data_IF_540862495573
#
_entry.id   IF_540862495573
#
_cell.length_a   1.000
_cell.length_b   1.000
_cell.length_c   1.000
_cell.angle_alpha   90.00
_cell.angle_beta   90.00
_cell.angle_gamma   90.00
#
_symmetry.space_group_name_H-M   'P 1'
#
loop_
_entity.id
_entity.type
_entity.pdbx_description
1 polymer ?
#
# COMPACT_ATOMS: atom_id res chain seq x y z
N UNK A 1 -13.17 -30.68 49.15
CA UNK A 1 -13.47 -32.04 47.72
C UNK A 1 -12.74 -30.86 46.86
N UNK A 2 -11.34 -31.57 46.37
CA UNK A 2 -11.22 -30.49 44.73
C UNK A 2 -11.42 -31.72 43.57
N UNK A 3 -12.42 -31.13 42.98
CA UNK A 3 -11.78 -32.28 41.74
C UNK A 3 -10.97 -31.91 40.79
N UNK A 4 -9.64 -33.09 40.52
CA UNK A 4 -9.25 -32.94 39.28
C UNK A 4 -9.56 -33.32 37.61
N UNK A 5 -9.27 -32.19 37.10
CA UNK A 5 -9.98 -32.23 35.81
C UNK A 5 -8.45 -32.00 35.11
N UNK A 6 -8.53 -34.23 34.28
CA UNK A 6 -7.37 -34.17 33.67
C UNK A 6 -7.22 -34.38 32.15
N UNK A 7 -7.01 -33.14 31.31
CA UNK A 7 -6.80 -32.95 30.02
C UNK A 7 -6.04 -33.68 29.49
N UNK A 8 -6.63 -34.81 28.62
CA UNK A 8 -5.70 -35.99 28.10
C UNK A 8 -5.97 -35.25 26.65
N UNK A 9 -4.13 -34.89 26.42
CA UNK A 9 -3.70 -34.95 25.18
C UNK A 9 -3.58 -35.60 24.07
N UNK A 10 -4.57 -35.79 23.19
CA UNK A 10 -4.53 -36.55 21.78
C UNK A 10 -3.55 -36.05 20.77
N UNK A 11 -2.66 -36.48 20.86
CA UNK A 11 -1.69 -36.34 19.11
C UNK A 11 -2.00 -36.93 18.17
N UNK A 12 -2.24 -36.55 17.03
CA UNK A 12 -3.13 -37.07 15.88
C UNK A 12 -1.98 -36.48 14.88
N UNK A 13 -0.63 -36.99 14.68
CA UNK A 13 0.39 -36.95 13.79
C UNK A 13 -0.48 -37.40 12.45
N UNK A 14 -0.75 -36.66 11.31
CA UNK A 14 -0.53 -37.48 10.32
C UNK A 14 0.20 -36.45 8.78
N UNK A 15 1.53 -37.46 8.73
CA UNK A 15 1.96 -37.08 8.01
C UNK A 15 1.51 -37.71 6.54
N UNK A 16 1.14 -36.47 5.13
CA UNK A 16 1.07 -36.54 3.79
C UNK A 16 2.32 -36.35 3.49
N UNK A 17 3.37 -37.22 3.16
CA UNK A 17 4.13 -36.67 2.13
C UNK A 17 3.61 -36.77 0.69
N UNK A 18 3.44 -36.14 -0.45
CA UNK A 18 2.71 -36.33 -1.93
C UNK A 18 4.15 -36.14 -2.44
N UNK A 19 4.83 -37.01 -3.15
CA UNK A 19 5.68 -36.81 -4.13
C UNK A 19 5.23 -36.30 -5.05
N UNK A 20 5.25 -35.26 -5.67
CA UNK A 20 5.28 -34.30 -7.26
C UNK A 20 6.65 -35.30 -8.18
N UNK A 21 6.33 -35.96 -9.23
CA UNK A 21 7.60 -36.21 -10.01
C UNK A 21 7.12 -35.59 -11.42
N UNK A 22 7.98 -34.71 -11.18
CA UNK A 22 7.78 -33.94 -13.03
C UNK A 22 8.60 -35.15 -13.90
N UNK A 23 7.82 -34.92 -15.07
CA UNK A 23 8.62 -35.47 -15.87
C UNK A 23 9.36 -35.16 -17.10
N UNK A 24 10.75 -35.41 -17.40
CA UNK A 24 11.76 -34.87 -17.84
C UNK A 24 11.27 -34.44 -19.51
N UNK A 25 11.65 -33.29 -20.08
CA UNK A 25 11.60 -32.86 -21.07
C UNK A 25 12.59 -33.29 -21.81
N UNK A 26 13.16 -34.22 -22.89
CA UNK A 26 13.91 -34.58 -23.86
C UNK A 26 14.02 -33.48 -24.98
N UNK A 27 15.36 -32.72 -24.80
CA UNK A 27 15.60 -32.34 -25.72
C UNK A 27 15.89 -33.13 -26.67
N UNK A 28 15.14 -32.95 -28.18
CA UNK A 28 15.62 -33.80 -29.71
C UNK A 28 16.01 -32.49 -30.01
N UNK A 29 17.79 -32.65 -30.66
CA UNK A 29 18.48 -32.18 -31.98
C UNK A 29 17.60 -32.34 -32.96
N UNK A 30 17.98 -30.91 -33.73
CA UNK A 30 18.03 -30.90 -34.99
C UNK A 30 18.79 -31.90 -35.74
N UNK A 31 18.59 -33.05 -36.25
CA UNK A 31 19.70 -33.85 -37.92
C UNK A 31 19.57 -32.69 -38.87
N UNK A 32 20.82 -32.18 -39.09
CA UNK A 32 21.12 -31.45 -40.37
C UNK A 32 21.15 -32.63 -41.70
N UNK A 33 20.65 -32.30 -42.38
CA UNK A 33 20.51 -33.13 -43.81
C UNK A 33 21.29 -32.00 -44.98
N UNK A 34 22.55 -32.52 -45.19
CA UNK A 34 22.76 -32.02 -46.29
C UNK A 34 22.07 -32.05 -47.80
N UNK A 35 21.66 -31.38 -48.36
CA UNK A 35 21.28 -32.02 -49.60
C UNK A 35 21.99 -30.53 -50.59
N UNK A 36 21.93 -31.16 -52.07
CA UNK A 36 22.92 -31.25 -52.78
C UNK A 36 23.32 -29.64 -53.99
N UNK A 37 24.47 -29.24 -53.94
CA UNK A 37 25.05 -28.32 -55.09
C UNK A 37 24.37 -28.34 -56.35
N UNK A 38 23.38 -26.92 -56.48
CA UNK A 38 23.33 -26.45 -57.84
C UNK A 38 23.58 -25.09 -58.22
N UNK A 39 24.79 -24.60 -59.04
CA UNK A 39 25.15 -23.30 -59.87
C UNK A 39 23.82 -22.98 -60.37
N UNK A 40 23.17 -21.80 -60.35
CA UNK A 40 22.96 -21.06 -61.39
C UNK A 40 23.10 -19.51 -61.14
N UNK A 41 24.33 -19.02 -61.99
CA UNK A 41 24.17 -17.29 -61.79
C UNK A 41 23.27 -17.10 -63.08
N UNK A 42 22.32 -16.20 -62.68
CA UNK A 42 21.70 -15.22 -62.89
C UNK A 42 21.28 -14.03 -62.52
N UNK A 43 22.15 -13.27 -63.23
CA UNK A 43 22.03 -11.94 -62.63
C UNK A 43 20.88 -11.03 -63.20
N UNK A 44 19.75 -11.14 -62.26
CA UNK A 44 18.69 -9.92 -62.44
C UNK A 44 18.91 -8.70 -61.67
N UNK A 45 19.43 -7.73 -62.61
CA UNK A 45 19.13 -6.30 -61.34
C UNK A 45 17.76 -6.33 -60.94
N UNK A 46 17.66 -5.41 -59.78
CA UNK A 46 16.60 -6.02 -59.19
C UNK A 46 17.06 -4.09 -58.53
N UNK A 47 16.28 -3.42 -59.21
CA UNK A 47 15.95 -1.82 -58.56
C UNK A 47 15.72 -2.08 -56.85
N UNK A 48 16.61 -2.14 -56.06
CA UNK A 48 16.60 -1.60 -54.76
C UNK A 48 15.40 -0.68 -54.60
N UNK A 49 14.22 -0.86 -54.35
CA UNK A 49 13.10 0.11 -53.74
C UNK A 49 13.46 1.03 -52.69
N UNK A 50 13.11 2.05 -52.79
CA UNK A 50 13.53 3.60 -51.67
C UNK A 50 13.39 3.15 -50.36
N UNK A 51 14.89 3.04 -49.42
CA UNK A 51 14.88 2.51 -48.15
C UNK A 51 14.00 3.84 -47.47
N UNK A 52 13.07 3.75 -47.08
CA UNK A 52 12.11 3.78 -45.80
C UNK A 52 12.79 4.46 -44.67
N UNK A 53 13.57 5.59 -44.60
CA UNK A 53 14.11 6.03 -43.66
C UNK A 53 13.17 6.02 -42.04
N UNK A 54 13.22 5.31 -41.66
CA UNK A 54 12.43 5.17 -39.91
C UNK A 54 12.86 5.77 -39.33
N UNK A 55 12.32 6.93 -39.43
CA UNK A 55 12.91 7.83 -37.95
C UNK A 55 12.31 7.44 -36.53
N UNK A 56 13.81 7.55 -36.15
CA UNK A 56 14.12 7.13 -35.01
C UNK A 56 13.57 7.90 -33.88
N UNK A 57 12.05 7.89 -33.91
CA UNK A 57 11.38 8.75 -32.59
C UNK A 57 12.78 8.79 -31.06
N UNK A 58 12.68 9.60 -30.88
CA UNK A 58 13.66 10.12 -29.77
C UNK A 58 12.66 9.42 -28.49
N UNK A 59 13.25 8.85 -27.67
CA UNK A 59 12.94 8.13 -26.34
C UNK A 59 11.65 9.35 -25.38
N UNK A 60 10.79 9.14 -25.45
CA UNK A 60 9.76 10.25 -24.59
C UNK A 60 10.82 10.95 -22.97
N UNK A 61 11.03 11.90 -23.24
CA UNK A 61 10.81 12.75 -21.76
C UNK A 61 11.08 11.69 -20.81
N UNK A 62 11.78 11.61 -20.30
CA UNK A 62 11.94 10.39 -18.70
C UNK A 62 11.25 11.45 -17.69
N UNK A 63 10.28 11.36 -17.10
CA UNK A 63 9.47 12.12 -16.08
C UNK A 63 10.37 11.82 -14.73
N UNK A 64 11.04 12.78 -14.65
CA UNK A 64 11.85 12.80 -13.07
C UNK A 64 10.59 12.69 -12.19
N UNK A 65 10.39 12.39 -10.97
CA UNK A 65 9.46 12.16 -9.90
C UNK A 65 10.36 13.09 -8.99
N UNK A 66 9.53 13.31 -8.00
CA UNK A 66 9.96 14.39 -7.26
C UNK A 66 10.68 12.95 -6.03
N UNK A 67 11.33 13.56 -5.24
CA UNK A 67 11.48 12.56 -4.02
C UNK A 67 11.58 13.30 -2.65
N UNK A 68 10.70 12.73 -1.79
CA UNK A 68 10.41 13.37 -0.02
C UNK A 68 11.69 13.32 0.48
N UNK A 69 11.83 14.55 0.90
CA UNK A 69 13.13 15.70 1.68
C UNK A 69 12.83 14.36 3.37
N UNK A 70 11.97 14.18 3.68
CA UNK A 70 12.44 13.74 5.07
C UNK A 70 11.72 12.23 5.02
N UNK A 71 12.73 11.42 5.75
CA UNK A 71 12.27 9.81 5.59
C UNK A 71 11.33 9.81 6.78
N UNK A 72 10.73 8.45 6.35
CA UNK A 72 9.73 8.31 7.33
C UNK A 72 8.22 8.84 7.88
N UNK A 73 8.19 9.84 6.51
CA UNK A 73 7.05 10.67 6.05
C UNK A 73 6.04 10.89 4.99
N UNK A 74 5.38 10.46 4.75
CA UNK A 74 3.87 10.49 3.83
C UNK A 74 3.95 11.91 3.37
N UNK A 75 4.43 11.95 2.15
CA UNK A 75 3.95 13.09 1.17
C UNK A 75 2.74 13.19 0.23
N UNK A 76 1.32 14.08 0.05
CA UNK A 76 0.83 14.23 -1.39
C UNK A 76 1.97 14.47 -2.27
N UNK A 77 0.98 13.58 -3.88
CA UNK A 77 1.65 14.10 -4.96
C UNK A 77 1.26 14.93 -5.91
N UNK A 78 0.87 16.23 -6.16
CA UNK A 78 0.59 16.88 -6.89
C UNK A 78 0.87 16.46 -8.42
N UNK A 79 0.18 16.21 -8.88
CA UNK A 79 0.70 15.77 -10.44
C UNK A 79 0.99 16.72 -11.43
N UNK A 80 -0.65 17.62 -11.16
CA UNK A 80 -0.42 19.04 -11.90
C UNK A 80 0.97 19.77 -11.66
N UNK A 81 1.12 20.31 -10.70
CA UNK A 81 2.56 20.80 -10.26
C UNK A 81 3.83 19.96 -10.01
N UNK A 82 3.80 18.76 -10.74
CA UNK A 82 4.80 17.78 -10.25
C UNK A 82 5.38 17.82 -9.08
N UNK A 83 5.25 18.51 -7.49
CA UNK A 83 5.52 18.36 -6.70
C UNK A 83 4.80 17.88 -5.37
N UNK A 84 5.76 17.83 -4.19
CA UNK A 84 5.20 16.84 -3.14
C UNK A 84 4.73 17.67 -1.98
N UNK A 85 3.63 17.23 -1.74
CA UNK A 85 3.02 18.31 -0.65
C UNK A 85 3.19 17.73 1.00
N UNK A 86 3.84 18.58 1.99
CA UNK A 86 3.67 18.08 3.17
C UNK A 86 2.66 17.33 3.87
N UNK A 87 2.26 15.97 4.64
CA UNK A 87 0.98 16.41 5.31
C UNK A 87 0.98 17.23 6.87
N UNK A 88 0.54 17.88 7.20
CA UNK A 88 0.14 18.04 8.51
C UNK A 88 1.03 16.86 9.61
N UNK A 89 1.83 17.29 10.67
CA UNK A 89 2.13 16.55 11.46
C UNK A 89 1.81 17.24 13.02
N UNK A 90 0.64 16.03 13.33
CA UNK A 90 -0.18 16.14 14.60
C UNK A 90 0.20 15.10 15.57
N UNK A 91 0.36 15.70 17.03
CA UNK A 91 0.54 14.32 18.18
C UNK A 91 -1.20 13.83 17.88
N UNK A 92 -0.69 12.87 18.31
CA UNK A 92 -1.84 12.45 18.84
C UNK A 92 -1.64 11.44 20.38
N UNK A 93 -2.49 10.45 20.81
CA UNK A 93 -2.57 10.02 21.75
C UNK A 93 -3.39 8.69 21.81
N UNK A 94 -2.84 7.40 22.22
CA UNK A 94 -3.54 5.98 22.70
C UNK A 94 -4.49 6.20 23.59
N UNK A 95 -5.41 6.27 23.68
CA UNK A 95 -6.76 6.38 24.70
C UNK A 95 -7.40 5.01 24.83
N UNK A 96 -7.90 4.43 26.33
CA UNK A 96 -8.07 3.43 26.57
C UNK A 96 -9.67 3.31 27.15
N UNK A 97 -11.12 3.53 27.00
CA UNK A 97 -11.96 3.73 27.92
C UNK A 97 -12.53 2.63 27.99
N UNK A 98 -12.80 2.18 29.04
CA UNK A 98 -13.60 1.03 29.96
C UNK A 98 -15.03 0.69 29.59
N UNK A 99 -15.17 -0.46 29.30
CA UNK A 99 -17.28 -0.39 29.73
C UNK A 99 -17.50 0.09 31.13
N UNK A 100 -18.43 0.52 31.07
CA UNK A 100 -19.16 0.58 32.41
C UNK A 100 -19.90 0.00 32.68
N UNK A 101 -20.68 -0.55 34.07
CA UNK A 101 -21.59 -1.35 34.11
C UNK A 101 -21.01 -3.14 34.43
N UNK A 102 -19.58 -3.04 34.82
CA UNK A 102 -19.95 -4.69 34.85
C UNK A 102 -20.11 -5.25 33.96
N UNK A 103 -19.95 -4.70 32.49
CA UNK A 103 -19.40 -5.76 30.84
C UNK A 103 -17.80 -5.35 30.70
N UNK A 104 -17.66 -6.84 30.43
CA UNK A 104 -16.34 -7.13 30.30
C UNK A 104 -15.64 -6.28 28.99
N UNK A 105 -15.14 -5.46 28.73
CA UNK A 105 -14.21 -4.70 27.37
C UNK A 105 -13.63 -2.95 27.73
N UNK A 106 -12.78 -3.49 26.70
CA UNK A 106 -12.27 -1.94 26.42
C UNK A 106 -11.97 -1.59 24.85
N UNK A 107 -12.27 -0.57 24.45
CA UNK A 107 -11.96 -0.04 23.45
C UNK A 107 -10.77 1.18 23.67
N UNK A 108 -10.00 0.80 22.96
CA UNK A 108 -8.66 1.48 22.13
C UNK A 108 -9.05 2.63 21.11
N UNK A 109 -8.59 3.81 21.06
CA UNK A 109 -8.68 4.49 20.48
C UNK A 109 -7.32 5.86 19.80
N UNK A 110 -7.16 6.07 18.74
CA UNK A 110 -6.01 7.38 19.04
C UNK A 110 -7.23 8.58 18.64
N UNK A 111 -6.74 9.67 19.42
CA UNK A 111 -7.35 11.00 19.23
C UNK A 111 -6.76 11.64 18.90
N UNK A 112 -6.69 13.09 18.27
CA UNK A 112 -5.63 14.33 17.76
C UNK A 112 -6.78 15.53 18.24
N UNK A 113 -6.01 16.32 18.91
CA UNK A 113 -6.97 17.86 18.53
C UNK A 113 -7.03 18.03 17.12
N UNK A 114 -7.72 19.31 17.13
CA UNK A 114 -8.99 19.92 16.54
C UNK A 114 -10.08 18.45 15.68
N UNK A 115 -10.69 19.60 14.90
CA UNK A 115 -11.63 18.05 14.10
C UNK A 115 -11.82 18.39 12.72
N UNK A 116 -10.50 18.94 12.39
CA UNK A 116 -10.16 19.71 11.07
C UNK A 116 -8.78 19.12 10.90
N UNK A 117 -8.34 18.38 9.83
CA UNK A 117 -6.38 19.02 9.02
C UNK A 117 -6.77 20.21 8.44
N UNK A 118 -5.11 20.96 8.31
CA UNK A 118 -4.86 22.51 7.86
C UNK A 118 -4.41 21.82 6.50
N UNK A 119 -4.14 20.58 6.49
CA UNK A 119 -3.77 20.22 4.90
C UNK A 119 -4.85 19.54 4.17
N UNK A 120 -5.83 20.56 3.16
CA UNK A 120 -6.72 19.34 2.22
C UNK A 120 -6.31 19.15 1.44
N UNK A 121 -7.02 18.53 0.87
CA UNK A 121 -7.39 17.83 -1.12
C UNK A 121 -8.51 17.80 -1.51
N UNK A 122 -8.93 18.16 -2.83
CA UNK A 122 -10.39 17.98 -3.23
C UNK A 122 -10.56 16.27 -3.65
N UNK A 123 -11.31 15.57 -3.11
CA UNK A 123 -11.65 14.62 -3.55
C UNK A 123 -11.24 14.09 -5.15
N UNK A 124 -10.35 13.06 -5.16
CA UNK A 124 -9.95 13.03 -6.35
C UNK A 124 -9.97 11.61 -7.03
N UNK A 125 -9.82 10.71 -7.98
CA UNK A 125 -10.35 9.44 -8.40
C UNK A 125 -8.60 8.98 -7.91
N UNK A 126 -7.53 9.17 -8.04
CA UNK A 126 -6.13 8.79 -8.17
C UNK A 126 -5.58 9.77 -7.51
N UNK A 127 -5.49 9.66 -5.55
CA UNK A 127 -5.13 9.81 -4.65
C UNK A 127 -3.80 9.14 -4.57
N UNK A 128 -2.34 9.93 -4.43
CA UNK A 128 -1.06 8.97 -4.93
C UNK A 128 0.02 9.96 -3.47
N UNK A 129 0.59 8.93 -2.52
CA UNK A 129 1.40 9.34 -1.75
C UNK A 129 2.80 8.90 -1.99
N UNK A 130 3.38 9.88 -1.72
CA UNK A 130 5.10 9.34 -1.53
C UNK A 130 5.67 9.23 -0.34
N UNK A 131 6.68 8.25 0.06
CA UNK A 131 7.27 8.79 1.56
C UNK A 131 8.97 7.45 0.87
N UNK A 132 9.91 8.03 1.39
CA UNK A 132 10.92 7.65 1.75
C UNK A 132 11.00 6.74 3.33
N UNK A 133 12.11 5.71 2.94
CA UNK A 133 12.19 5.40 4.40
C UNK A 133 13.74 5.02 4.53
N UNK A 134 14.06 4.38 6.13
CA UNK A 134 15.30 4.44 6.22
C UNK A 134 16.08 3.18 6.20
N UNK A 135 16.55 2.99 4.92
CA UNK A 135 16.93 1.44 4.71
C UNK A 135 16.12 0.66 4.03
N UNK A 136 16.06 -0.72 3.84
CA UNK A 136 15.24 -1.98 3.05
C UNK A 136 14.17 -2.39 4.01
N UNK A 137 13.26 -1.79 3.64
CA UNK A 137 11.75 -2.05 4.04
C UNK A 137 11.45 -2.98 3.37
N UNK A 138 11.04 -4.24 3.84
CA UNK A 138 10.76 -5.58 3.06
C UNK A 138 9.21 -5.37 2.77
N UNK A 139 8.44 -4.52 4.14
CA UNK A 139 7.05 -5.07 3.62
C UNK A 139 6.35 -3.48 3.95
N UNK A 140 6.40 -2.23 3.81
CA UNK A 140 6.16 -0.92 3.96
C UNK A 140 4.83 -0.57 4.91
N UNK A 141 3.59 -1.91 4.37
CA UNK A 141 1.96 -2.27 5.01
C UNK A 141 2.17 -2.87 6.16
N UNK A 142 3.41 -3.42 6.53
CA UNK A 142 3.36 -4.11 7.65
C UNK A 142 3.79 -2.60 9.42
N UNK A 143 4.45 -1.69 8.61
CA UNK A 143 5.03 -0.69 9.63
C UNK A 143 3.80 0.69 9.29
N UNK A 144 3.23 1.00 8.24
CA UNK A 144 2.91 1.99 8.72
C UNK A 144 1.08 1.70 7.95
N UNK A 145 -0.01 2.44 8.63
CA UNK A 145 -1.33 2.58 8.72
C UNK A 145 -2.09 3.66 8.28
N UNK A 146 -2.84 3.70 7.60
CA UNK A 146 -3.99 4.49 7.00
C UNK A 146 -5.14 4.58 7.77
N UNK A 147 -5.54 5.83 8.91
CA UNK A 147 -6.98 5.61 9.23
C UNK A 147 -8.01 6.74 9.00
N UNK A 148 -9.21 6.29 8.95
CA UNK A 148 -10.55 7.64 8.60
C UNK A 148 -10.41 7.90 9.75
N UNK A 149 -10.51 9.31 10.26
CA UNK A 149 -10.81 9.65 11.53
C UNK A 149 -12.47 10.24 11.83
N UNK A 150 -13.14 10.00 12.67
CA UNK A 150 -14.20 10.82 12.64
C UNK A 150 -14.06 12.29 13.69
N UNK A 151 -14.45 13.18 13.31
CA UNK A 151 -14.60 14.48 14.43
C UNK A 151 -15.54 14.06 15.47
N UNK A 152 -15.06 14.32 16.88
CA UNK A 152 -15.89 14.00 18.01
C UNK A 152 -15.08 15.41 19.01
N UNK A 153 -15.87 15.45 19.53
CA UNK A 153 -16.05 16.86 20.83
C UNK A 153 -14.55 17.56 20.31
N UNK A 154 -14.46 18.11 19.36
CA UNK A 154 -13.36 19.43 18.71
C UNK A 154 -12.41 18.28 18.79
N UNK A 155 -12.02 17.07 18.21
CA UNK A 155 -11.04 16.27 18.40
C UNK A 155 -11.25 15.37 17.14
N UNK A 156 -10.03 14.58 16.52
CA UNK A 156 -10.81 13.45 15.79
C UNK A 156 -10.19 12.18 16.04
N UNK A 157 -11.32 11.47 16.26
CA UNK A 157 -10.93 10.20 17.01
C UNK A 157 -10.93 8.65 15.78
N UNK A 158 -10.19 7.55 16.30
CA UNK A 158 -10.68 6.51 15.62
C UNK A 158 -10.03 5.20 16.73
N UNK A 159 -11.53 4.12 16.34
CA UNK A 159 -11.18 3.13 17.07
C UNK A 159 -10.13 2.08 16.62
N UNK A 160 -8.78 1.81 17.01
CA UNK A 160 -7.94 0.79 16.95
C UNK A 160 -8.50 -0.27 17.27
N UNK A 161 -8.44 -0.50 18.55
CA UNK A 161 -8.94 -2.27 18.90
C UNK A 161 -10.55 -2.78 19.65
N UNK A 162 -11.16 -3.23 19.43
CA UNK A 162 -12.21 -3.69 20.18
C UNK A 162 -11.81 -5.07 21.09
N UNK A 163 -12.09 -5.07 22.35
CA UNK A 163 -11.43 -6.60 23.13
C UNK A 163 -12.82 -7.96 22.79
N UNK A 164 -14.04 -7.11 21.66
CA UNK A 164 -14.84 -8.18 21.27
C UNK A 164 -14.83 -8.65 19.80
N UNK A 165 -13.25 -8.63 19.51
CA UNK A 165 -12.38 -9.43 18.87
C UNK A 165 -12.94 -8.99 17.08
N UNK A 166 -14.08 -8.69 16.79
CA UNK A 166 -14.58 -7.85 15.54
C UNK A 166 -14.67 -6.82 15.67
N UNK A 167 -13.58 -5.94 14.56
CA UNK A 167 -14.09 -4.75 14.46
C UNK A 167 -15.16 -5.20 12.91
N UNK A 168 -16.61 -4.85 13.95
CA UNK A 168 -17.18 -4.82 12.78
C UNK A 168 -17.11 -3.42 11.98
N UNK A 169 -16.82 -3.69 10.64
CA UNK A 169 -16.68 -2.44 9.62
C UNK A 169 -17.45 -1.79 9.81
N UNK A 170 -18.50 -2.25 9.73
CA UNK A 170 -19.91 -0.99 9.81
C UNK A 170 -20.01 -0.22 10.45
N UNK A 171 -18.91 0.15 11.65
CA UNK A 171 -19.27 1.12 12.35
C UNK A 171 -18.75 2.66 11.75
N UNK A 172 -18.90 3.21 10.96
CA UNK A 172 -18.57 4.24 9.77
C UNK A 172 -18.38 5.84 10.91
N UNK A 173 -19.21 5.37 12.13
CA UNK A 173 -19.50 6.59 13.23
C UNK A 173 -18.08 6.80 14.02
N UNK A 174 -17.24 5.24 13.99
CA UNK A 174 -16.10 5.43 14.88
C UNK A 174 -14.90 5.15 14.15
N UNK A 175 -15.02 5.78 12.72
CA UNK A 175 -13.58 5.68 11.84
C UNK A 175 -13.31 4.23 11.61
N UNK A 176 -12.48 3.96 10.36
CA UNK A 176 -12.04 2.56 9.92
C UNK A 176 -10.25 3.14 9.48
N UNK A 177 -9.83 2.07 9.54
CA UNK A 177 -8.39 1.54 8.71
C UNK A 177 -8.86 1.49 7.03
N UNK A 178 -8.26 1.71 6.59
CA UNK A 178 -8.59 2.19 5.14
C UNK A 178 -6.72 1.33 4.52
N UNK A 179 -7.06 0.06 3.43
CA UNK A 179 -6.51 -0.27 2.56
C UNK A 179 -5.74 -0.16 1.56
N UNK A 180 -4.53 -0.13 1.56
CA UNK A 180 -3.56 0.84 0.22
C UNK A 180 -2.31 -0.62 -0.18
N UNK A 181 -2.02 -0.12 -1.45
CA UNK A 181 -1.16 -0.63 -1.99
C UNK A 181 0.34 0.07 -2.23
N UNK A 182 1.23 -0.80 -1.95
CA UNK A 182 2.79 -0.40 -2.21
C UNK A 182 4.14 -0.69 -3.07
N UNK A 183 4.05 0.60 -4.32
CA UNK A 183 5.27 0.49 -5.09
C UNK A 183 6.22 1.23 -5.02
N UNK A 184 7.62 0.11 -5.14
CA UNK A 184 8.52 0.80 -5.52
C UNK A 184 8.86 1.79 -6.43
N UNK A 185 9.69 2.91 -6.14
CA UNK A 185 10.25 3.58 -7.13
C UNK A 185 11.63 3.56 -7.26
N UNK A 186 12.14 3.55 -6.51
CA UNK A 186 13.55 3.28 -6.11
C UNK A 186 14.01 2.75 -4.81
N UNK A 187 15.00 2.96 -4.50
CA UNK A 187 15.75 1.49 -3.30
C UNK A 187 14.81 2.10 -1.89
N UNK A 188 14.45 3.24 -2.00
CA UNK A 188 13.88 4.44 -0.66
C UNK A 188 12.68 4.33 -0.79
N UNK A 189 12.58 4.76 -2.20
CA UNK A 189 11.16 5.55 -2.49
C UNK A 189 10.37 4.50 -2.63
N UNK A 190 9.07 4.84 -2.16
CA UNK A 190 7.53 3.95 -2.27
C UNK A 190 6.45 4.78 -2.76
N UNK A 191 5.62 4.60 -3.57
CA UNK A 191 4.45 5.09 -4.35
C UNK A 191 3.21 4.71 -3.35
N UNK A 192 2.50 4.96 -2.77
CA UNK A 192 1.35 4.92 -1.48
C UNK A 192 0.18 4.82 -3.02
N UNK A 193 -0.76 3.85 -3.06
CA UNK A 193 -1.62 3.74 -4.12
C UNK A 193 -3.06 3.17 -3.38
N UNK A 194 -4.44 3.95 -3.61
CA UNK A 194 -5.85 3.08 -2.94
C UNK A 194 -6.31 2.66 -4.34
N UNK A 195 -7.14 1.26 -4.14
CA UNK A 195 -8.02 0.38 -5.41
C UNK A 195 -9.47 1.06 -5.32
N UNK A 196 -9.95 2.18 -3.99
CA UNK A 196 -10.69 2.81 -4.38
C UNK A 196 -10.23 4.34 -4.47
N UNK A 197 -11.23 5.28 -4.51
CA UNK A 197 -11.26 6.80 -4.21
C UNK A 197 -11.34 6.64 -2.85
N UNK A 198 -10.47 7.90 -2.33
CA UNK A 198 -11.21 8.13 -1.14
C UNK A 198 -11.43 9.30 -0.90
N UNK A 199 -12.57 9.23 0.09
CA UNK A 199 -14.21 9.80 0.02
C UNK A 199 -14.04 10.69 0.98
N UNK A 200 -14.54 11.72 1.05
CA UNK A 200 -13.94 12.88 2.16
C UNK A 200 -14.41 12.50 3.28
N UNK A 201 -13.40 13.46 4.03
CA UNK A 201 -13.29 13.11 5.63
C UNK A 201 -11.78 13.44 6.47
N UNK A 202 -11.50 13.24 7.01
CA UNK A 202 -10.41 13.29 8.19
C UNK A 202 -9.56 12.22 7.90
N UNK A 203 -8.66 11.76 7.09
CA UNK A 203 -7.37 10.98 7.59
C UNK A 203 -6.04 11.11 8.17
N UNK A 204 -5.13 10.18 8.53
CA UNK A 204 -4.04 9.97 9.41
C UNK A 204 -3.30 8.45 8.96
N UNK A 205 -1.95 8.85 8.43
CA UNK A 205 -1.25 7.74 8.55
C UNK A 205 0.02 8.27 9.98
N UNK A 206 -0.16 6.82 10.87
CA UNK A 206 0.69 6.11 11.55
C UNK A 206 1.43 5.29 11.62
N UNK A 207 2.43 5.14 11.90
CA UNK A 207 3.92 4.33 12.47
C UNK A 207 3.42 3.32 13.31
N UNK A 208 3.29 1.62 12.99
CA UNK A 208 2.94 1.12 13.77
C UNK A 208 3.62 0.83 15.03
N UNK A 209 5.58 0.86 14.96
CA UNK A 209 6.02 0.66 15.88
C UNK A 209 6.05 1.80 16.97
N UNK A 210 5.32 2.42 16.74
CA UNK A 210 4.85 3.73 17.93
C UNK A 210 3.57 3.61 18.73
N UNK A 211 2.83 2.44 18.38
CA UNK A 211 1.86 2.24 18.98
C UNK A 211 1.63 1.75 20.35
N UNK A 212 2.90 1.41 21.14
CA UNK A 212 3.05 1.27 22.23
C UNK A 212 3.27 2.15 23.04
N UNK A 213 3.65 3.55 22.52
CA UNK A 213 3.70 5.17 22.85
C UNK A 213 2.23 5.18 23.38
N UNK A 214 2.51 6.01 24.61
CA UNK A 214 1.24 6.64 25.09
C UNK A 214 0.94 8.11 24.30
N UNK A 215 1.73 8.62 23.61
CA UNK A 215 2.04 9.70 22.65
C UNK A 215 2.75 9.35 21.25
N UNK A 216 2.00 9.80 19.94
CA UNK A 216 2.70 9.42 19.11
C UNK A 216 2.50 10.65 17.41
N UNK A 217 2.80 10.33 16.65
CA UNK A 217 2.91 11.39 15.62
C UNK A 217 1.82 10.84 14.49
N UNK A 218 0.90 11.88 14.22
CA UNK A 218 -0.08 11.19 13.10
C UNK A 218 0.35 12.22 11.67
N UNK A 219 0.78 11.69 10.85
CA UNK A 219 0.58 12.25 9.37
C UNK A 219 -0.69 12.87 8.38
N UNK A 220 -1.22 13.64 9.06
CA UNK A 220 -3.14 14.02 8.88
C UNK A 220 -2.93 15.06 7.14
N UNK A 221 -4.40 14.57 6.83
CA UNK A 221 -4.84 15.68 5.49
C UNK A 221 -6.45 15.18 5.64
N UNK A 222 -7.14 16.18 5.19
CA UNK A 222 -8.45 16.28 4.83
C UNK A 222 -8.31 15.93 3.32
N UNK A 223 -10.22 14.90 3.01
CA UNK A 223 -10.19 15.31 1.55
C UNK A 223 -11.98 16.26 1.30
N UNK A 224 -12.06 17.03 0.97
CA UNK A 224 -13.21 17.93 0.79
C UNK A 224 -13.92 17.25 -0.87
N UNK A 225 -15.17 17.45 -0.50
CA UNK A 225 -16.02 16.50 -1.58
C UNK A 225 -15.59 17.99 -2.65
N UNK A 226 -15.52 17.71 -4.70
CA UNK A 226 -15.63 18.51 -4.95
C UNK A 226 -16.96 19.27 -5.33
N UNK A 227 -17.44 20.41 -5.38
CA UNK A 227 -18.65 21.01 -5.24
C UNK A 227 -18.86 21.08 -6.54
N UNK A 228 -19.61 20.05 -7.07
CA UNK A 228 -20.72 20.18 -8.36
C UNK A 228 -20.84 21.42 -8.23
N UNK A 229 -20.17 22.68 -8.98
CA UNK A 229 -20.48 23.61 -9.67
C UNK A 229 -21.20 23.60 -11.06
#
# INVERSE_FOLDING_TARGET
>A
MRKKVTITFLLLSLLVLLFYSSPGQTTSSPVVKKGPKYDTIIRKHVDKPPVKQTVKQSPPPEVVLPVPEFVNQPYYFDKEGNKLIKLETSPAQLLTKKKTLGLKGAKQFFSMDDISSKVRFTARANIVFFIKTSGDVIDLTSYIKLYKFVPEDQKRIVTVTSKEGLLNNNDEEKGKQITFSVKPISNDNYQIQFSEPLDAGEYGFVWVKNMDLKEFTVFAFGIDWKNSN
#
